data_IF_173719494458
#
_entry.id   IF_173719494458
#
_cell.length_a   1.000
_cell.length_b   1.000
_cell.length_c   1.000
_cell.angle_alpha   90.00
_cell.angle_beta   90.00
_cell.angle_gamma   90.00
#
_symmetry.space_group_name_H-M   'P 1'
#
loop_
_entity.id
_entity.type
_entity.pdbx_description
1 polymer ?
#
# COMPACT_ATOMS: atom_id res chain seq x y z
N UNK A 1 23.70 -17.19 8.63
CA UNK A 1 23.28 -17.03 7.15
C UNK A 1 21.83 -17.48 7.84
N UNK A 2 20.51 -16.89 7.53
CA UNK A 2 19.24 -16.79 7.83
C UNK A 2 18.83 -17.86 6.27
N UNK A 3 18.07 -19.07 6.52
CA UNK A 3 17.47 -19.80 5.81
C UNK A 3 15.97 -19.84 5.85
N UNK A 4 15.52 -19.30 4.24
CA UNK A 4 13.70 -19.55 4.43
C UNK A 4 13.50 -20.99 4.20
N UNK A 5 12.58 -21.60 4.68
CA UNK A 5 12.07 -22.56 3.95
C UNK A 5 10.39 -22.91 3.85
N UNK A 6 9.96 -22.64 2.51
CA UNK A 6 8.55 -21.92 1.66
C UNK A 6 7.73 -23.23 1.52
N UNK A 7 7.41 -23.89 1.53
CA UNK A 7 5.94 -24.45 0.91
C UNK A 7 5.46 -24.06 -0.07
N UNK A 8 5.47 -23.94 -1.51
CA UNK A 8 5.11 -23.35 -2.25
C UNK A 8 4.08 -24.31 -3.27
N UNK A 9 3.24 -23.83 -3.70
CA UNK A 9 2.04 -24.06 -4.55
C UNK A 9 2.44 -23.98 -6.05
N UNK A 10 1.74 -25.00 -6.64
CA UNK A 10 2.25 -25.21 -7.69
C UNK A 10 1.38 -24.40 -9.07
N UNK A 11 0.51 -23.55 -8.74
CA UNK A 11 0.32 -21.93 -8.99
C UNK A 11 1.61 -21.27 -9.02
N UNK A 12 2.06 -20.56 -7.81
CA UNK A 12 3.62 -20.14 -7.10
C UNK A 12 4.66 -20.72 -8.27
N UNK A 13 4.72 -21.91 -8.12
CA UNK A 13 5.62 -22.21 -9.18
C UNK A 13 5.70 -21.74 -10.26
N UNK A 14 4.41 -21.94 -11.12
CA UNK A 14 4.40 -21.39 -12.69
C UNK A 14 4.58 -19.93 -13.15
N UNK A 15 4.13 -18.73 -11.89
CA UNK A 15 4.24 -17.71 -11.81
C UNK A 15 6.24 -17.20 -11.22
N UNK A 16 6.43 -18.21 -10.47
CA UNK A 16 7.84 -17.60 -10.20
C UNK A 16 8.88 -18.05 -11.32
N UNK A 17 8.52 -19.06 -12.02
CA UNK A 17 9.06 -19.07 -13.59
C UNK A 17 9.02 -18.67 -14.63
N UNK A 18 7.79 -17.74 -14.90
CA UNK A 18 7.52 -16.51 -15.69
C UNK A 18 8.21 -15.22 -15.35
N UNK A 19 8.11 -15.32 -14.13
CA UNK A 19 8.75 -14.07 -13.57
C UNK A 19 10.31 -14.01 -13.97
N UNK A 20 11.06 -15.18 -13.43
CA UNK A 20 11.95 -16.15 -14.30
C UNK A 20 12.64 -15.68 -15.25
N UNK A 21 12.10 -15.79 -16.32
CA UNK A 21 11.93 -15.86 -17.43
C UNK A 21 11.77 -14.16 -18.02
N UNK A 22 10.92 -13.61 -17.50
CA UNK A 22 11.16 -12.08 -17.79
C UNK A 22 12.28 -11.71 -17.39
N UNK A 23 12.47 -11.91 -15.96
CA UNK A 23 14.00 -11.45 -16.06
C UNK A 23 15.10 -11.28 -16.29
N UNK A 24 15.04 -12.67 -16.72
CA UNK A 24 16.61 -13.71 -17.21
C UNK A 24 17.03 -14.33 -15.99
N UNK A 25 16.49 -14.59 -14.73
CA UNK A 25 17.00 -14.78 -13.60
C UNK A 25 17.29 -16.38 -13.60
N UNK A 26 18.54 -16.94 -13.13
CA UNK A 26 18.40 -18.25 -13.70
C UNK A 26 17.81 -19.60 -12.47
N UNK A 27 18.61 -18.36 -10.85
CA UNK A 27 17.99 -19.17 -9.57
C UNK A 27 17.06 -19.14 -9.24
N UNK A 28 16.19 -19.89 -8.97
CA UNK A 28 15.09 -19.51 -7.89
C UNK A 28 15.24 -18.95 -6.52
N UNK A 29 16.12 -19.06 -5.73
CA UNK A 29 16.12 -18.11 -4.90
C UNK A 29 16.57 -16.73 -4.85
N UNK A 30 17.45 -16.25 -6.18
CA UNK A 30 17.70 -15.03 -6.52
C UNK A 30 16.21 -14.21 -6.50
N UNK A 31 15.54 -15.10 -7.67
CA UNK A 31 13.92 -14.53 -8.16
C UNK A 31 13.19 -14.55 -6.75
N UNK A 32 13.31 -15.04 -6.14
CA UNK A 32 12.55 -14.69 -4.79
C UNK A 32 12.74 -13.82 -4.04
N UNK A 33 14.24 -13.35 -3.71
CA UNK A 33 14.72 -12.12 -3.12
C UNK A 33 14.46 -11.11 -3.84
N UNK A 34 14.82 -10.83 -5.03
CA UNK A 34 14.33 -9.67 -5.78
C UNK A 34 13.13 -9.45 -6.26
N UNK A 35 12.17 -10.15 -6.08
CA UNK A 35 10.89 -10.02 -6.35
C UNK A 35 10.07 -9.65 -4.58
N UNK A 36 10.90 -10.00 -3.53
CA UNK A 36 9.89 -9.40 -2.31
C UNK A 36 11.16 -8.06 -1.99
N UNK A 37 12.36 -7.91 -2.64
CA UNK A 37 12.62 -6.48 -2.44
C UNK A 37 12.16 -5.74 -3.12
N UNK A 38 11.81 -5.79 -4.01
CA UNK A 38 10.91 -4.79 -5.08
C UNK A 38 9.08 -4.54 -4.31
N UNK A 39 8.79 -5.71 -3.98
CA UNK A 39 7.74 -5.52 -2.98
C UNK A 39 7.69 -4.64 -1.93
N UNK A 40 8.59 -5.47 -1.00
CA UNK A 40 8.92 -4.30 0.09
C UNK A 40 9.16 -2.93 -0.06
N UNK A 41 10.16 -2.65 -1.14
CA UNK A 41 10.56 -1.44 -1.94
C UNK A 41 9.27 -0.34 -2.06
N UNK A 42 8.08 -1.41 -2.93
CA UNK A 42 6.75 -0.88 -3.14
C UNK A 42 5.65 -0.58 -1.91
N UNK A 43 5.85 -1.32 -0.61
CA UNK A 43 5.13 -0.91 0.60
C UNK A 43 6.06 -0.53 1.26
N UNK A 44 6.73 0.25 1.39
CA UNK A 44 7.67 1.17 1.69
C UNK A 44 7.48 2.93 1.03
N UNK A 45 7.65 2.78 0.17
CA UNK A 45 6.81 3.75 -1.03
C UNK A 45 5.48 3.91 -0.68
N UNK A 46 4.02 3.66 0.01
CA UNK A 46 3.16 4.42 0.18
C UNK A 46 3.62 6.08 0.79
N UNK A 47 3.22 6.52 0.10
CA UNK A 47 3.17 8.00 0.33
C UNK A 47 3.38 8.74 1.74
N UNK A 48 4.37 9.26 2.59
CA UNK A 48 4.20 10.20 3.52
C UNK A 48 3.31 11.45 3.35
N UNK A 49 2.01 10.92 3.49
CA UNK A 49 0.62 12.05 3.11
C UNK A 49 1.45 13.13 4.18
N UNK A 50 1.66 14.31 4.04
CA UNK A 50 1.43 15.27 4.42
C UNK A 50 -0.15 16.20 4.68
N UNK A 51 -0.75 15.74 5.68
CA UNK A 51 -1.82 15.88 5.20
C UNK A 51 -1.50 18.06 6.55
N UNK A 52 -0.88 18.37 6.34
CA UNK A 52 -1.09 19.91 6.90
C UNK A 52 -1.80 21.12 6.03
N UNK A 53 -1.87 20.52 4.59
CA UNK A 53 -2.66 20.94 3.66
C UNK A 53 -4.23 20.52 4.24
N UNK A 54 -4.70 20.18 4.81
CA UNK A 54 -6.47 19.79 5.11
C UNK A 54 -6.24 19.87 6.19
N UNK A 55 -5.50 20.39 7.36
CA UNK A 55 -5.93 21.17 8.67
C UNK A 55 -6.60 22.51 8.39
N UNK A 56 -6.27 23.39 7.49
CA UNK A 56 -7.05 24.50 6.84
C UNK A 56 -8.20 24.55 5.74
N UNK A 57 -8.46 23.36 5.36
CA UNK A 57 -9.91 23.06 4.58
C UNK A 57 -11.16 23.09 5.57
N UNK A 58 -10.99 23.14 6.18
CA UNK A 58 -12.52 22.66 7.45
C UNK A 58 -12.15 24.07 7.98
N UNK A 59 -11.23 24.78 8.27
CA UNK A 59 -11.58 26.43 8.92
C UNK A 59 -11.58 27.38 7.50
N UNK A 60 -11.41 26.81 6.42
CA UNK A 60 -11.97 27.65 5.48
C UNK A 60 -13.20 27.78 4.69
N UNK A 61 -13.93 26.76 5.06
CA UNK A 61 -15.33 26.45 4.56
C UNK A 61 -16.54 27.36 5.09
N UNK A 62 -17.04 28.37 4.29
CA UNK A 62 -17.51 29.65 4.61
C UNK A 62 -18.74 28.84 5.91
N UNK A 63 -19.08 29.47 7.04
CA UNK A 63 -20.31 28.62 7.68
C UNK A 63 -21.28 29.07 6.77
N UNK A 64 -22.34 27.96 6.47
CA UNK A 64 -23.62 28.12 5.88
C UNK A 64 -24.24 29.22 6.52
N UNK A 65 -24.90 30.64 5.94
CA UNK A 65 -26.12 31.47 6.42
C UNK A 65 -26.96 30.77 7.27
N UNK A 66 -27.17 29.27 6.93
CA UNK A 66 -28.56 28.35 7.41
C UNK A 66 -28.14 27.08 7.24
N UNK A 67 -27.14 26.56 8.65
CA UNK A 67 -26.98 25.36 8.29
C UNK A 67 -28.13 24.31 8.78
N UNK A 68 -27.89 23.60 8.27
CA UNK A 68 -28.67 22.38 7.80
C UNK A 68 -28.93 21.83 8.93
N UNK A 69 -28.17 21.78 10.40
CA UNK A 69 -28.29 21.09 11.21
C UNK A 69 -27.82 22.30 12.49
N UNK A 70 -29.04 22.15 13.15
CA UNK A 70 -29.16 23.03 14.55
C UNK A 70 -27.61 23.20 15.71
N UNK A 71 -27.19 21.73 15.37
CA UNK A 71 -26.01 21.54 16.85
C UNK A 71 -25.23 20.47 15.90
N UNK A 72 -24.08 20.24 16.81
CA UNK A 72 -23.56 18.91 16.48
C UNK A 72 -24.27 17.59 17.13
N UNK A 73 -25.10 18.04 18.09
CA UNK A 73 -25.85 16.68 18.72
C UNK A 73 -27.35 16.46 17.91
N UNK A 74 -27.76 17.25 17.15
CA UNK A 74 -28.43 16.60 15.96
C UNK A 74 -28.11 15.82 14.40
N UNK A 75 -26.44 16.61 14.20
CA UNK A 75 -25.72 15.51 13.14
C UNK A 75 -25.61 14.46 13.54
N UNK A 76 -25.17 13.88 14.63
CA UNK A 76 -25.11 12.44 15.15
C UNK A 76 -25.96 11.53 16.42
N UNK A 77 -27.14 12.01 16.16
CA UNK A 77 -28.38 11.50 16.64
C UNK A 77 -29.16 10.69 15.71
#
# INVERSE_FOLDING_TARGET
MKQLNLNVTAEFERDLQTYMKSHKISQRSEAIRQALREAATRSTGEEEYDFRSWLGLGLKAPLRRKPRFRSEDELWS
#
